data_IF_824102918709
#
_entry.id   IF_824102918709
#
_cell.length_a   1.000
_cell.length_b   1.000
_cell.length_c   1.000
_cell.angle_alpha   90.00
_cell.angle_beta   90.00
_cell.angle_gamma   90.00
#
_symmetry.space_group_name_H-M   'P 1'
#
loop_
_entity.id
_entity.type
_entity.pdbx_description
1 polymer ?
#
# COMPACT_ATOMS: atom_id res chain seq x y z
N UNK A 1 -1.94 5.19 17.28
CA UNK A 1 -1.67 4.57 15.63
C UNK A 1 -0.91 5.26 14.69
N UNK A 2 -0.67 4.73 13.50
CA UNK A 2 -0.13 4.92 12.52
C UNK A 2 -1.10 6.38 11.60
N UNK A 3 -0.88 7.69 11.26
CA UNK A 3 -1.58 8.51 10.52
C UNK A 3 -1.70 7.80 9.15
N UNK A 4 -2.44 7.02 8.67
CA UNK A 4 -3.06 6.31 7.51
C UNK A 4 -3.64 7.48 6.69
N UNK A 5 -3.97 8.38 6.92
CA UNK A 5 -4.36 10.12 5.90
C UNK A 5 -3.54 10.40 5.57
N UNK A 6 -2.33 10.40 6.25
CA UNK A 6 -0.98 11.29 5.85
C UNK A 6 -0.03 10.68 5.16
N UNK A 7 0.14 8.87 5.44
CA UNK A 7 0.64 7.95 5.18
C UNK A 7 -0.05 7.57 3.33
N UNK A 8 -0.86 7.37 2.94
CA UNK A 8 -2.07 7.40 1.99
C UNK A 8 -1.49 8.76 1.13
N UNK A 9 -1.47 9.64 1.72
CA UNK A 9 -1.10 11.32 0.95
C UNK A 9 -0.28 11.37 0.70
N UNK A 10 0.74 10.61 1.22
CA UNK A 10 2.33 10.91 0.75
C UNK A 10 2.53 9.94 -0.48
N UNK A 11 2.19 8.42 -0.26
CA UNK A 11 2.43 8.08 -1.06
C UNK A 11 1.38 7.98 -2.64
N UNK A 12 0.41 8.84 -2.44
CA UNK A 12 -0.53 9.20 -3.31
C UNK A 12 -0.08 10.19 -4.49
N UNK A 13 0.60 10.79 -3.65
CA UNK A 13 1.33 12.19 -3.71
C UNK A 13 2.75 11.60 -4.91
N UNK A 14 3.38 11.08 -3.92
CA UNK A 14 4.26 10.28 -4.83
C UNK A 14 4.56 9.49 -5.95
N UNK A 15 3.61 8.61 -5.82
CA UNK A 15 3.03 7.88 -7.76
C UNK A 15 2.35 8.95 -8.32
N UNK A 16 1.87 9.77 -8.47
CA UNK A 16 1.43 10.82 -9.22
C UNK A 16 2.31 11.47 -9.65
N UNK A 17 3.51 12.28 -8.67
CA UNK A 17 4.63 13.10 -9.09
C UNK A 17 5.32 11.89 -10.30
N UNK A 18 5.76 10.93 -10.07
CA UNK A 18 6.72 10.08 -11.08
C UNK A 18 5.76 9.72 -12.52
N UNK A 19 4.41 10.22 -12.88
CA UNK A 19 3.48 10.25 -13.99
C UNK A 19 2.92 8.93 -13.99
N UNK A 20 2.52 8.32 -12.86
CA UNK A 20 1.58 7.35 -13.15
C UNK A 20 -0.11 7.76 -13.56
N UNK A 21 -0.79 7.28 -14.00
CA UNK A 21 -2.22 7.78 -14.20
C UNK A 21 -2.98 6.88 -14.20
N UNK A 22 -2.98 5.47 -14.13
CA UNK A 22 -3.83 4.09 -14.11
C UNK A 22 -3.63 3.56 -12.90
N UNK A 23 -4.03 3.71 -11.54
CA UNK A 23 -3.98 3.22 -10.59
C UNK A 23 -4.51 1.95 -10.31
N UNK A 24 -4.13 0.85 -9.65
CA UNK A 24 -5.31 0.41 -9.06
C UNK A 24 -4.79 -0.34 -7.82
N UNK A 25 -6.02 0.00 -6.68
CA UNK A 25 -5.72 0.14 -5.47
C UNK A 25 -5.72 -1.86 -5.21
N UNK A 26 -4.69 -2.36 -4.21
CA UNK A 26 -5.05 -3.86 -4.01
C UNK A 26 -5.71 -3.60 -2.40
N UNK A 27 -6.78 -3.68 -1.94
CA UNK A 27 -7.00 -3.56 -0.92
C UNK A 27 -7.43 -4.95 -0.61
N UNK A 28 -7.26 -4.96 1.26
CA UNK A 28 -7.27 -6.37 2.18
C UNK A 28 -8.43 -6.53 2.20
N UNK A 29 -8.98 -7.17 3.21
CA UNK A 29 -10.73 -7.81 4.04
C UNK A 29 -11.26 -6.22 4.59
N UNK A 30 -12.62 -6.25 4.26
CA UNK A 30 -13.49 -5.05 4.16
C UNK A 30 -13.74 -4.72 5.64
N UNK A 31 -13.15 -5.85 6.74
CA UNK A 31 -13.87 -5.64 7.89
C UNK A 31 -12.45 -4.68 8.70
N UNK A 32 -11.61 -4.20 8.00
CA UNK A 32 -10.59 -3.64 8.70
C UNK A 32 -10.33 -2.23 9.19
N UNK A 33 -10.11 -1.91 10.10
CA UNK A 33 -9.55 -0.17 9.87
C UNK A 33 -8.48 0.14 9.66
N UNK A 34 -7.97 -0.57 8.58
CA UNK A 34 -6.79 0.05 7.88
C UNK A 34 -7.38 -0.11 6.36
N UNK A 35 -8.28 -1.22 5.79
CA UNK A 35 -8.91 -1.34 4.67
C UNK A 35 -9.52 0.37 4.44
N UNK A 36 -10.51 0.48 5.51
CA UNK A 36 -11.50 2.19 5.01
C UNK A 36 -10.68 3.17 5.33
N UNK A 37 -9.78 3.16 6.15
CA UNK A 37 -8.75 4.47 6.42
C UNK A 37 -7.83 4.73 5.32
N UNK A 38 -7.06 3.54 4.78
CA UNK A 38 -6.37 3.42 3.83
C UNK A 38 -6.76 3.81 2.29
N UNK A 39 -7.41 3.02 1.86
CA UNK A 39 -8.06 2.75 0.63
C UNK A 39 -9.20 4.13 0.75
N UNK A 40 -9.82 5.08 1.85
CA UNK A 40 -10.34 6.10 1.26
C UNK A 40 -9.56 7.28 1.18
N UNK A 41 -8.46 7.33 2.37
CA UNK A 41 -7.83 8.34 1.71
C UNK A 41 -6.70 8.46 0.31
N UNK A 42 -6.70 7.25 0.31
CA UNK A 42 -6.15 7.07 -1.41
C UNK A 42 -6.75 7.52 -2.20
N UNK A 43 -8.30 7.23 -2.48
CA UNK A 43 -9.03 7.37 -3.20
C UNK A 43 -9.72 9.11 -3.52
N UNK A 44 -9.46 9.62 -2.49
CA UNK A 44 -9.93 11.36 -1.99
C UNK A 44 -9.02 11.71 -2.55
N UNK A 45 -7.50 11.24 -2.46
CA UNK A 45 -5.96 11.90 -2.68
C UNK A 45 -6.27 11.68 -4.11
N UNK A 46 -6.15 10.65 -4.66
CA UNK A 46 -5.96 10.38 -6.22
C UNK A 46 -6.92 11.33 -6.76
N UNK A 47 -8.75 11.41 -6.73
CA UNK A 47 -9.52 11.89 -6.92
C UNK A 47 -9.32 13.48 -7.25
N UNK A 48 -8.74 13.88 -6.24
CA UNK A 48 -8.21 15.53 -6.18
C UNK A 48 -7.47 15.60 -7.25
N UNK A 49 -6.37 15.14 -7.24
CA UNK A 49 -5.05 14.86 -7.83
C UNK A 49 -5.06 14.80 -9.53
N UNK A 50 -5.76 13.40 -10.04
CA UNK A 50 -5.86 13.63 -11.11
C UNK A 50 -6.96 13.98 -12.03
N UNK A 51 -7.94 14.24 -11.14
CA UNK A 51 -9.79 14.34 -11.26
C UNK A 51 -10.56 13.22 -12.04
N UNK A 52 -10.08 12.08 -11.58
CA UNK A 52 -10.19 10.71 -12.06
C UNK A 52 -10.00 9.71 -11.02
N UNK A 53 -11.42 8.74 -11.03
CA UNK A 53 -11.56 7.87 -10.10
C UNK A 53 -10.64 6.49 -10.26
N UNK A 54 -9.69 6.16 -9.21
CA UNK A 54 -8.75 5.00 -9.44
C UNK A 54 -9.60 3.58 -9.48
N UNK A 55 -9.35 2.47 -10.02
CA UNK A 55 -9.76 1.05 -9.53
C UNK A 55 -9.49 0.44 -8.41
N UNK A 56 -10.26 -0.19 -7.85
CA UNK A 56 -9.75 -1.26 -6.44
C UNK A 56 -10.62 -2.73 -7.03
N UNK A 57 -9.29 -3.33 -6.31
CA UNK A 57 -9.51 -5.20 -6.23
C UNK A 57 -9.44 -5.31 -4.83
N UNK A 58 -10.33 -6.09 -4.28
CA UNK A 58 -10.12 -6.57 -3.00
C UNK A 58 -10.07 -7.98 -3.13
N UNK A 59 -8.60 -7.92 -2.27
CA UNK A 59 -8.29 -9.64 -1.97
C UNK A 59 -8.80 -10.40 -1.13
N UNK A 60 -9.21 -9.63 0.17
CA UNK A 60 -10.11 -10.58 1.13
C UNK A 60 -9.52 -10.76 2.26
N UNK A 61 -8.06 -10.76 2.37
CA UNK A 61 -6.76 -11.43 3.03
C UNK A 61 -5.59 -10.73 2.92
N UNK A 62 -4.60 -11.03 3.90
CA UNK A 62 -3.37 -10.43 3.74
C UNK A 62 -2.30 -11.36 3.54
N UNK A 63 -2.88 -12.34 3.14
CA UNK A 63 -2.33 -13.50 2.50
C UNK A 63 -1.71 -13.26 1.09
N UNK A 64 0.30 -13.14 0.90
CA UNK A 64 0.73 -12.39 -0.54
C UNK A 64 0.23 -14.24 -1.40
N UNK A 65 -0.10 -15.36 -1.36
CA UNK A 65 -0.50 -16.11 -2.41
C UNK A 65 -1.95 -15.83 -2.61
N UNK A 66 -2.95 -15.30 -2.32
CA UNK A 66 -3.82 -14.96 -2.66
C UNK A 66 -3.96 -13.68 -3.10
N UNK A 67 -2.63 -12.64 -2.79
CA UNK A 67 -3.29 -11.54 -3.80
C UNK A 67 -2.51 -11.63 -5.03
N UNK A 68 -1.24 -12.39 -5.02
CA UNK A 68 -0.70 -13.23 -6.62
C UNK A 68 -2.07 -13.72 -6.86
N UNK A 69 -3.03 -14.77 -7.12
CA UNK A 69 -4.02 -15.25 -7.26
C UNK A 69 -5.44 -14.54 -7.53
N UNK A 70 -5.52 -13.42 -6.57
CA UNK A 70 -6.61 -12.37 -7.05
C UNK A 70 -6.29 -11.38 -8.19
N UNK A 71 -5.34 -11.00 -8.14
CA UNK A 71 -4.60 -10.24 -9.42
C UNK A 71 -4.13 -10.86 -10.25
N UNK A 72 -3.55 -12.28 -10.82
CA UNK A 72 -3.27 -13.09 -11.86
C UNK A 72 -5.08 -13.11 -12.21
N UNK A 73 -5.71 -13.75 -11.87
CA UNK A 73 -6.75 -13.90 -12.06
C UNK A 73 -7.68 -12.15 -13.23
N UNK A 74 -7.62 -10.84 -12.28
CA UNK A 74 -7.74 -9.74 -12.60
C UNK A 74 -7.41 -9.69 -14.52
N UNK A 75 -6.10 -9.58 -13.99
CA UNK A 75 -5.08 -9.26 -15.11
C UNK A 75 -5.16 -10.26 -16.47
N UNK A 76 -5.65 -11.47 -16.06
CA UNK A 76 -5.77 -12.36 -17.50
C UNK A 76 -6.93 -12.13 -18.09
N UNK A 77 -8.19 -11.78 -17.71
CA UNK A 77 -9.84 -11.23 -18.15
C UNK A 77 -9.52 -10.32 -18.95
N UNK A 78 -10.53 -9.62 -19.01
CA UNK A 78 -10.87 -8.67 -19.75
C UNK A 78 -10.19 -7.69 -19.32
N UNK A 79 -9.82 -7.23 -18.01
CA UNK A 79 -8.82 -6.02 -17.72
C UNK A 79 -7.48 -6.21 -18.22
N UNK A 80 -7.19 -7.03 -19.11
CA UNK A 80 -5.71 -7.31 -19.65
C UNK A 80 -5.80 -6.45 -20.68
N UNK A 81 -6.92 -5.61 -21.26
CA UNK A 81 -6.67 -4.44 -21.88
C UNK A 81 -6.16 -3.59 -21.42
N UNK A 82 -6.08 -3.22 -20.07
CA UNK A 82 -6.17 -2.15 -19.31
C UNK A 82 -5.29 -1.99 -17.71
N UNK A 83 -3.99 -2.59 -18.65
CA UNK A 83 -3.00 -2.94 -17.24
C UNK A 83 -2.84 -1.58 -16.58
N UNK A 84 -2.79 -1.60 -15.23
CA UNK A 84 -2.50 -0.58 -14.37
C UNK A 84 -0.75 -0.15 -14.44
N UNK A 85 -0.86 1.16 -14.87
CA UNK A 85 0.49 1.58 -14.53
C UNK A 85 1.56 1.42 -12.97
N UNK A 86 0.38 1.24 -12.20
CA UNK A 86 0.78 1.37 -10.91
C UNK A 86 -0.12 0.53 -10.10
N UNK A 87 0.19 -0.41 -8.93
CA UNK A 87 -0.25 -1.44 -8.24
C UNK A 87 -0.04 -0.21 -6.68
N UNK A 88 -0.72 0.12 -5.52
CA UNK A 88 -0.75 0.29 -4.60
C UNK A 88 -1.16 -0.37 -3.78
N UNK A 89 -0.79 -0.83 -2.54
CA UNK A 89 -1.45 -1.91 -1.90
C UNK A 89 -1.44 -1.51 -0.56
N UNK A 90 -2.46 -2.23 0.16
CA UNK A 90 -2.92 -2.19 1.41
C UNK A 90 -1.32 -2.19 2.48
N UNK A 91 -0.72 -3.45 2.23
CA UNK A 91 0.01 -3.70 2.97
C UNK A 91 1.14 -4.49 2.26
N UNK A 92 2.50 -4.49 2.74
CA UNK A 92 3.86 -4.95 2.14
C UNK A 92 3.38 -6.51 1.50
N UNK A 93 2.39 -7.21 2.65
CA UNK A 93 2.10 -8.80 2.16
C UNK A 93 1.58 -8.81 1.06
N UNK A 94 0.34 -8.01 0.68
CA UNK A 94 -0.66 -7.96 -0.80
C UNK A 94 0.60 -7.39 -1.51
N UNK A 95 1.73 -6.41 -1.46
CA UNK A 95 2.41 -5.72 -2.26
C UNK A 95 3.25 -6.86 -3.11
N UNK A 96 3.63 -7.77 -2.39
CA UNK A 96 4.80 -8.62 -2.33
C UNK A 96 4.03 -10.12 -3.30
N UNK A 97 3.20 -10.55 -2.99
CA UNK A 97 2.19 -11.01 -4.02
C UNK A 97 1.60 -10.76 -5.58
N UNK A 98 1.46 -9.34 -5.29
CA UNK A 98 1.42 -8.26 -6.45
C UNK A 98 2.49 -8.61 -7.40
N UNK A 99 3.62 -8.58 -6.61
CA UNK A 99 5.07 -8.31 -7.24
C UNK A 99 5.35 -10.00 -8.06
N UNK A 100 4.65 -10.63 -7.70
CA UNK A 100 5.03 -12.31 -8.03
C UNK A 100 4.08 -12.75 -9.46
N UNK A 101 2.94 -12.15 -8.84
CA UNK A 101 2.11 -12.19 -10.02
C UNK A 101 2.25 -11.32 -11.33
N UNK A 102 3.00 -10.23 -10.92
CA UNK A 102 3.45 -9.30 -12.11
C UNK A 102 4.20 -10.37 -13.03
N UNK A 103 5.43 -10.65 -12.30
CA UNK A 103 6.72 -11.43 -12.66
C UNK A 103 6.48 -12.46 -13.41
N UNK A 104 5.63 -13.52 -12.38
CA UNK A 104 5.86 -14.94 -12.52
C UNK A 104 4.66 -15.50 -13.29
N UNK A 105 3.50 -14.86 -13.38
CA UNK A 105 2.49 -15.09 -14.03
C UNK A 105 1.92 -14.61 -15.11
N UNK A 106 2.73 -13.36 -14.87
CA UNK A 106 1.77 -11.98 -15.80
C UNK A 106 3.23 -11.92 -17.05
N UNK A 107 4.20 -12.41 -16.97
CA UNK A 107 5.52 -11.63 -17.55
C UNK A 107 5.31 -10.03 -17.95
N UNK A 108 5.27 -9.19 -16.80
CA UNK A 108 5.30 -7.55 -16.82
C UNK A 108 6.66 -7.07 -15.60
N UNK A 109 7.02 -6.74 -16.09
CA UNK A 109 8.57 -5.88 -15.60
C UNK A 109 7.78 -4.79 -14.00
N UNK A 110 8.17 -5.14 -13.33
CA UNK A 110 8.08 -4.08 -11.65
C UNK A 110 9.45 -3.32 -11.81
N UNK A 111 9.87 -1.78 -12.02
CA UNK A 111 8.41 -0.78 -12.00
C UNK A 111 8.24 -0.74 -13.51
N UNK A 112 8.81 -1.36 -14.07
CA UNK A 112 8.68 -0.69 -15.65
C UNK A 112 7.71 -0.72 -16.25
N UNK A 113 7.00 -1.92 -16.56
CA UNK A 113 5.49 -2.33 -17.44
C UNK A 113 4.41 -1.64 -16.38
N UNK A 114 4.49 -2.17 -14.75
CA UNK A 114 3.68 -1.98 -14.13
C UNK A 114 4.73 -1.40 -12.04
N UNK A 115 4.55 -0.27 -11.52
CA UNK A 115 4.76 0.23 -10.44
C UNK A 115 4.22 -0.49 -9.50
N UNK A 116 4.57 -0.96 -8.08
CA UNK A 116 4.43 -1.56 -7.06
C UNK A 116 4.72 -0.66 -5.89
N UNK A 117 3.76 -0.13 -5.07
CA UNK A 117 3.80 0.28 -3.99
C UNK A 117 2.78 -0.63 -2.65
N UNK A 118 3.62 -0.57 -1.51
CA UNK A 118 3.52 -1.10 -0.04
C UNK A 118 2.57 -0.34 1.43
N UNK A 119 2.91 -0.83 2.22
CA UNK A 119 2.47 -0.02 3.42
C UNK A 119 3.20 -1.02 4.61
N UNK A 120 3.69 -0.75 5.78
CA UNK A 120 4.44 -0.92 6.44
C UNK A 120 5.90 -1.30 6.87
N UNK A 121 6.88 -1.46 5.56
CA UNK A 121 8.06 -1.49 5.50
C UNK A 121 8.66 -2.48 6.84
N UNK A 122 7.84 -4.05 5.91
CA UNK A 122 8.41 -5.02 7.06
C UNK A 122 9.73 -5.65 6.61
N UNK A 123 10.62 -6.56 7.19
CA UNK A 123 12.09 -6.82 6.71
C UNK A 123 12.24 -7.14 5.76
N UNK A 124 11.38 -7.77 5.33
CA UNK A 124 11.42 -8.75 3.70
C UNK A 124 11.26 -7.71 2.31
N UNK A 125 10.27 -6.11 2.80
CA UNK A 125 10.66 -5.07 1.65
C UNK A 125 11.92 -4.74 1.15
N UNK A 126 13.02 -4.52 1.86
CA UNK A 126 14.10 -4.46 1.59
C UNK A 126 14.81 -5.49 1.23
N UNK A 127 14.48 -6.47 1.02
CA UNK A 127 14.90 -7.66 -0.13
C UNK A 127 15.15 -7.63 -1.11
N UNK A 128 15.93 -7.55 -1.62
CA UNK A 128 16.52 -7.61 -3.46
C UNK A 128 15.68 -8.31 -4.56
N UNK A 129 15.24 -9.38 -3.88
CA UNK A 129 13.70 -9.40 -5.03
C UNK A 129 12.17 -8.58 -4.98
N UNK A 130 12.09 -7.86 -3.74
CA UNK A 130 11.29 -6.93 -3.74
C UNK A 130 11.64 -5.35 -3.92
N UNK A 131 12.54 -5.28 -3.33
CA UNK A 131 12.86 -3.56 -3.04
C UNK A 131 11.83 -2.72 -3.15
N UNK A 132 10.72 -2.97 -2.47
CA UNK A 132 9.86 -2.08 -2.28
C UNK A 132 9.65 -1.15 -1.48
N UNK A 133 9.55 0.06 -2.77
CA UNK A 133 8.79 1.14 -1.69
C UNK A 133 7.67 1.00 -1.01
N UNK A 134 7.74 1.72 0.36
CA UNK A 134 6.37 1.38 0.50
C UNK A 134 6.62 2.13 2.06
N UNK A 135 5.50 2.31 2.72
CA UNK A 135 5.12 3.26 3.71
C UNK A 135 6.07 2.74 4.92
N UNK A 136 6.88 3.04 6.13
CA UNK A 136 7.21 2.71 7.32
C UNK A 136 6.31 3.40 8.50
N UNK A 137 5.90 2.31 8.74
CA UNK A 137 5.07 2.84 10.28
C UNK A 137 6.06 3.23 11.40
N UNK A 138 5.74 4.20 12.64
CA UNK A 138 6.55 4.75 13.42
C UNK A 138 6.58 3.66 15.04
N UNK A 139 6.46 2.56 14.08
CA UNK A 139 6.43 1.40 15.27
C UNK A 139 7.54 1.67 16.68
N UNK A 140 8.62 2.38 16.52
CA UNK A 140 9.34 2.28 17.82
C UNK A 140 8.55 3.40 18.91
N UNK A 141 7.88 4.54 18.30
CA UNK A 141 6.98 5.52 18.76
C UNK A 141 5.89 5.22 19.54
N UNK A 142 4.92 4.18 18.49
CA UNK A 142 3.95 3.50 18.65
C UNK A 142 4.33 2.62 19.89
N UNK A 143 5.29 1.91 20.04
CA UNK A 143 5.77 0.69 20.99
C UNK A 143 5.67 1.82 22.53
N UNK A 144 6.53 3.02 22.51
CA UNK A 144 7.03 3.69 23.16
C UNK A 144 5.19 4.54 23.98
N UNK A 145 4.79 5.05 23.30
CA UNK A 145 3.38 5.51 23.93
C UNK A 145 2.53 3.99 24.40
N UNK A 146 2.58 2.99 24.22
CA UNK A 146 1.87 2.13 24.73
C UNK A 146 2.82 1.85 26.10
N UNK A 147 4.05 1.93 26.22
CA UNK A 147 4.43 1.58 27.54
C UNK A 147 4.56 2.90 28.61
N UNK A 148 4.38 3.78 28.28
CA UNK A 148 3.67 5.07 28.98
C UNK A 148 2.87 4.82 29.54
N UNK A 149 1.53 4.84 28.85
CA UNK A 149 0.32 4.22 29.26
C UNK A 149 0.40 3.22 29.88
N UNK A 150 0.52 1.79 30.03
CA UNK A 150 1.20 0.83 30.95
C UNK A 150 1.04 1.37 32.19
N UNK A 151 1.88 2.85 32.24
CA UNK A 151 3.10 2.41 33.80
C UNK A 151 2.07 3.60 34.06
N UNK A 152 1.08 4.27 33.56
CA UNK A 152 0.17 5.12 34.55
C UNK A 152 -0.26 6.41 34.20
N UNK A 153 0.96 6.57 32.79
CA UNK A 153 0.37 7.98 32.57
C UNK A 153 -0.66 8.87 32.50
N UNK A 154 -1.32 9.68 33.33
CA UNK A 154 -2.74 10.17 32.96
C UNK A 154 -2.51 11.46 31.86
N UNK A 155 -1.46 11.75 31.19
CA UNK A 155 -1.22 12.99 30.20
C UNK A 155 -1.06 12.46 29.00
N UNK A 156 -1.13 11.29 28.81
CA UNK A 156 -1.40 10.57 27.04
C UNK A 156 -2.70 11.22 26.28
N UNK A 157 -2.07 12.10 25.70
CA UNK A 157 -3.33 13.30 24.68
C UNK A 157 -3.99 11.45 23.66
N UNK A 158 -5.54 11.57 24.23
CA UNK A 158 -5.93 10.59 23.29
C UNK A 158 -5.78 10.48 21.72
N UNK A 159 -4.65 8.94 21.79
CA UNK A 159 -4.18 8.38 20.66
C UNK A 159 -3.74 9.23 19.43
N UNK A 160 -2.76 9.84 19.73
CA UNK A 160 -2.32 10.72 18.88
C UNK A 160 -1.88 9.83 17.38
N UNK A 161 -2.23 10.57 16.34
CA UNK A 161 -2.08 9.77 14.78
C UNK A 161 -0.73 9.83 14.88
N UNK A 162 0.68 9.68 14.48
CA UNK A 162 1.85 9.44 14.15
C UNK A 162 1.94 9.35 12.66
N UNK A 163 2.74 10.28 12.05
CA UNK A 163 2.82 10.18 10.60
C UNK A 163 4.42 9.00 10.74
N UNK A 164 4.78 8.77 9.76
CA UNK A 164 5.34 7.85 9.38
C UNK A 164 6.33 8.16 8.63
N UNK A 165 7.06 7.62 7.69
CA UNK A 165 7.94 7.44 6.49
C UNK A 165 7.84 6.75 5.80
N UNK A 166 7.30 7.75 4.19
CA UNK A 166 7.83 6.83 2.97
C UNK A 166 9.29 6.69 2.60
N UNK A 167 9.69 5.46 1.84
CA UNK A 167 10.94 4.70 1.89
C UNK A 167 10.61 4.21 0.66
N UNK A 168 11.75 4.85 0.06
CA UNK A 168 11.56 4.76 -1.66
C UNK A 168 12.50 3.81 -2.36
N UNK A 169 12.28 3.11 -3.05
CA UNK A 169 13.16 1.75 -3.56
C UNK A 169 12.93 1.96 -4.79
N UNK A 170 13.12 0.82 -5.65
CA UNK A 170 13.36 0.31 -7.04
C UNK A 170 11.95 -0.31 -7.35
N UNK A 171 10.54 -0.82 -6.60
CA UNK A 171 9.66 -0.87 -7.10
C UNK A 171 8.47 -0.10 -7.77
N UNK A 172 9.16 1.16 -7.17
CA UNK A 172 7.77 2.40 -8.00
C UNK A 172 9.15 3.76 -7.95
#
# INVERSE_FOLDING_TARGET
CCDDTVAMTEITDYVHSKGYRRPLFLAGPPTTSAHLLRKDAFLARWSTLAGAAADVLVVGDYDPGHAEACLTDHLSGPARQHVPDVVVCETDAIAMGAMDALRYRLDLRVPHDVAVTGFDDVPYAANKNYDLTTYQQPNAVLANAVVEVLKGAQDTAPFSQIAGKLIVRSSA
#
